data_IF_607085899772
#
_entry.id   IF_607085899772
#
_cell.length_a   1.000
_cell.length_b   1.000
_cell.length_c   1.000
_cell.angle_alpha   90.00
_cell.angle_beta   90.00
_cell.angle_gamma   90.00
#
_symmetry.space_group_name_H-M   'P 1'
#
loop_
_entity.id
_entity.type
_entity.pdbx_description
1 polymer ?
#
# COMPACT_ATOMS: atom_id res chain seq x y z
N UNK A 1 12.82 27.07 -15.90
CA UNK A 1 12.11 26.14 -16.20
C UNK A 1 10.80 26.94 -16.12
N UNK A 2 9.73 25.97 -17.87
CA UNK A 2 8.30 26.90 -17.58
C UNK A 2 7.28 26.11 -16.21
N UNK A 3 6.42 26.59 -15.34
CA UNK A 3 5.44 25.61 -14.49
C UNK A 3 5.06 24.29 -15.24
N UNK A 4 4.64 24.31 -16.65
CA UNK A 4 4.44 23.20 -17.41
C UNK A 4 5.27 22.31 -17.35
N UNK A 5 6.74 23.28 -18.16
CA UNK A 5 7.69 21.73 -17.85
C UNK A 5 8.07 21.23 -16.41
N UNK A 6 7.98 21.77 -15.53
CA UNK A 6 8.17 21.18 -14.43
C UNK A 6 6.77 19.99 -13.75
N UNK A 7 5.84 20.51 -14.01
CA UNK A 7 4.39 19.44 -13.97
C UNK A 7 4.73 18.27 -14.79
N UNK A 8 4.91 18.43 -16.07
CA UNK A 8 5.34 17.22 -17.22
C UNK A 8 6.50 16.33 -16.51
N UNK A 9 7.32 17.34 -15.99
CA UNK A 9 8.66 16.18 -15.59
C UNK A 9 8.17 15.16 -14.33
N UNK A 10 7.80 15.81 -13.49
CA UNK A 10 7.32 15.24 -12.30
C UNK A 10 6.52 14.27 -12.29
N UNK A 11 5.56 14.61 -13.29
CA UNK A 11 4.25 13.50 -14.05
C UNK A 11 5.21 12.24 -13.85
N UNK A 12 6.06 12.66 -15.23
CA UNK A 12 7.04 11.53 -16.20
C UNK A 12 8.21 10.93 -14.43
N UNK A 13 8.38 11.80 -13.81
CA UNK A 13 9.38 10.67 -12.51
C UNK A 13 7.98 10.28 -11.64
N UNK A 14 6.95 10.54 -11.31
CA UNK A 14 6.38 9.50 -11.00
C UNK A 14 5.70 8.54 -11.59
N UNK A 15 5.17 8.18 -13.23
CA UNK A 15 5.14 7.47 -13.76
C UNK A 15 6.37 6.12 -13.74
N UNK A 16 7.23 6.52 -13.80
CA UNK A 16 8.72 5.73 -13.94
C UNK A 16 8.74 5.05 -12.48
N UNK A 17 8.68 6.24 -11.61
CA UNK A 17 8.86 5.06 -10.24
C UNK A 17 7.64 3.99 -10.14
N UNK A 18 6.35 4.71 -10.46
CA UNK A 18 5.21 3.53 -10.04
C UNK A 18 5.54 2.02 -10.84
N UNK A 19 6.05 2.47 -12.11
CA UNK A 19 6.73 1.24 -13.36
C UNK A 19 7.78 0.57 -12.28
N UNK A 20 8.67 0.89 -11.52
CA UNK A 20 9.55 0.34 -11.21
C UNK A 20 8.72 -0.27 -10.02
N UNK A 21 8.38 -0.01 -9.24
CA UNK A 21 7.58 -0.41 -8.46
C UNK A 21 6.69 -1.38 -8.66
N UNK A 22 5.77 -1.60 -9.59
CA UNK A 22 5.06 -2.44 -10.78
C UNK A 22 6.31 -3.49 -10.81
N UNK A 23 7.19 -3.10 -11.23
CA UNK A 23 8.08 -4.54 -11.64
C UNK A 23 8.43 -5.34 -10.31
N UNK A 24 8.50 -4.49 -9.77
CA UNK A 24 9.12 -5.02 -7.91
C UNK A 24 8.07 -6.28 -7.66
N UNK A 25 6.83 -5.76 -7.94
CA UNK A 25 6.06 -6.60 -7.39
C UNK A 25 5.48 -7.89 -8.20
N UNK A 26 5.32 -7.40 -9.28
CA UNK A 26 5.60 -8.87 -10.53
C UNK A 26 6.50 -9.54 -10.45
N UNK A 27 7.56 -9.26 -10.12
CA UNK A 27 8.77 -10.51 -9.78
C UNK A 27 8.50 -11.34 -8.43
N UNK A 28 7.91 -10.22 -7.46
CA UNK A 28 7.56 -10.71 -6.26
C UNK A 28 6.36 -11.74 -6.24
N UNK A 29 5.56 -11.43 -7.08
CA UNK A 29 3.93 -11.98 -7.40
C UNK A 29 5.01 -13.67 -7.60
N UNK A 30 5.37 -13.71 -8.79
CA UNK A 30 6.29 -14.48 -9.58
C UNK A 30 6.84 -15.85 -8.55
N UNK A 31 8.07 -15.31 -7.66
CA UNK A 31 8.72 -15.48 -6.62
C UNK A 31 7.77 -16.30 -5.33
N UNK A 32 6.98 -15.60 -5.15
CA UNK A 32 5.66 -15.84 -4.00
C UNK A 32 4.75 -16.84 -4.31
N UNK A 33 3.92 -16.65 -5.31
CA UNK A 33 3.03 -17.30 -6.08
C UNK A 33 3.07 -18.34 -7.37
N UNK A 34 4.44 -17.95 -7.95
CA UNK A 34 4.50 -18.68 -8.91
C UNK A 34 4.59 -17.93 -10.30
N UNK A 35 5.22 -18.53 -11.57
CA UNK A 35 5.26 -17.37 -12.17
C UNK A 35 3.92 -17.22 -13.33
N UNK A 36 3.24 -18.23 -13.51
CA UNK A 36 1.60 -18.07 -14.04
C UNK A 36 1.11 -17.34 -13.29
N UNK A 37 0.59 -17.18 -11.80
CA UNK A 37 -0.03 -16.53 -11.37
C UNK A 37 0.84 -14.92 -11.48
N UNK A 38 2.16 -14.43 -11.65
CA UNK A 38 2.33 -13.52 -11.76
C UNK A 38 2.00 -12.84 -13.08
N UNK A 39 2.18 -13.58 -14.14
CA UNK A 39 1.57 -13.18 -15.74
C UNK A 39 0.25 -13.13 -15.79
N UNK A 40 -0.84 -14.04 -15.04
CA UNK A 40 -2.35 -13.48 -14.87
C UNK A 40 -2.29 -11.81 -14.40
N UNK A 41 -1.56 -11.92 -13.09
CA UNK A 41 -1.70 -10.55 -12.80
C UNK A 41 -1.80 -9.84 -13.56
N UNK A 42 -0.12 -9.85 -14.39
CA UNK A 42 0.28 -8.63 -15.11
C UNK A 42 -0.59 -8.58 -16.61
N UNK A 43 -1.41 -9.62 -16.86
CA UNK A 43 -2.32 -9.29 -18.01
C UNK A 43 -3.83 -8.50 -17.50
N UNK A 44 -3.90 -8.64 -16.33
CA UNK A 44 -5.44 -7.93 -16.00
C UNK A 44 -4.83 -6.45 -15.03
N UNK A 45 -3.37 -6.24 -14.29
CA UNK A 45 -3.08 -5.12 -13.64
C UNK A 45 -2.88 -3.84 -14.95
N UNK A 46 -2.38 -4.34 -16.17
CA UNK A 46 -2.26 -3.75 -17.41
C UNK A 46 -3.29 -2.74 -17.83
N UNK A 47 -4.28 -2.94 -18.06
CA UNK A 47 -5.67 -2.22 -18.55
C UNK A 47 -6.10 -1.87 -17.24
N UNK A 48 -6.34 -2.14 -16.24
CA UNK A 48 -6.97 -1.69 -15.07
C UNK A 48 -6.47 -0.13 -15.47
N UNK A 49 -7.90 0.72 -15.44
CA UNK A 49 -7.70 2.05 -15.63
C UNK A 49 -7.53 2.63 -14.60
N UNK A 50 -7.43 2.48 -12.84
CA UNK A 50 -7.21 3.09 -12.56
C UNK A 50 -6.36 3.50 -11.66
N UNK A 51 -5.42 2.15 -12.10
CA UNK A 51 -4.25 1.26 -12.42
C UNK A 51 -2.97 2.19 -12.76
N UNK A 52 -3.68 2.62 -14.01
CA UNK A 52 -2.95 3.31 -15.25
C UNK A 52 -2.74 4.74 -14.86
N UNK A 53 -4.07 5.59 -14.53
CA UNK A 53 -4.61 6.81 -14.09
C UNK A 53 -4.03 7.49 -12.92
N UNK A 54 -3.83 6.50 -12.07
CA UNK A 54 -3.12 6.95 -10.44
C UNK A 54 -1.39 6.52 -11.00
N UNK A 55 -0.40 6.07 -11.89
CA UNK A 55 1.01 6.15 -11.73
C UNK A 55 1.57 7.40 -12.25
N UNK A 56 1.19 8.42 -12.81
CA UNK A 56 1.14 10.00 -13.39
C UNK A 56 0.90 10.69 -12.47
N UNK A 57 -0.25 10.08 -11.62
CA UNK A 57 -0.48 11.33 -10.44
C UNK A 57 0.16 11.84 -9.12
N UNK A 58 -0.40 13.68 -9.18
CA UNK A 58 0.51 14.15 -8.30
C UNK A 58 -0.20 13.69 -6.72
N UNK A 59 -0.74 12.77 -6.78
CA UNK A 59 -1.66 12.80 -5.66
C UNK A 59 -1.17 11.73 -4.17
N UNK A 60 -0.89 12.00 -2.69
CA UNK A 60 -0.58 11.08 -2.19
C UNK A 60 -0.46 9.88 -1.98
N UNK A 61 -2.15 9.43 -2.37
CA UNK A 61 -2.86 8.06 -2.52
C UNK A 61 -2.16 7.39 -3.92
N UNK A 62 -1.79 7.58 -4.76
CA UNK A 62 -0.82 7.66 -6.14
C UNK A 62 0.00 7.03 -5.73
N UNK A 63 1.21 7.71 -4.63
CA UNK A 63 2.47 7.72 -4.74
C UNK A 63 2.20 6.71 -3.29
N UNK A 64 1.46 6.19 -2.57
CA UNK A 64 1.44 5.66 -1.72
C UNK A 64 1.40 4.20 -1.95
N UNK A 65 0.55 3.84 -3.52
CA UNK A 65 0.26 2.41 -3.81
C UNK A 65 1.28 1.94 -4.18
N UNK A 66 2.44 2.90 -4.98
CA UNK A 66 3.37 2.50 -5.50
C UNK A 66 4.66 1.95 -4.55
N UNK A 67 4.93 2.98 -3.44
CA UNK A 67 5.15 2.65 -2.33
C UNK A 67 5.14 1.27 -1.54
N UNK A 68 4.13 0.83 -1.35
CA UNK A 68 3.45 0.06 -0.81
C UNK A 68 3.43 -1.16 -1.61
N UNK A 69 3.02 -1.37 -2.74
CA UNK A 69 3.90 -2.17 -3.95
C UNK A 69 5.17 -2.61 -3.67
N UNK A 70 5.91 -1.75 -3.69
CA UNK A 70 7.27 -1.98 -3.75
C UNK A 70 7.84 -2.64 -1.78
N UNK A 71 6.92 -2.59 -0.75
CA UNK A 71 7.22 -3.06 -0.15
C UNK A 71 6.50 -4.14 0.61
N UNK A 72 5.44 -4.54 0.16
CA UNK A 72 5.10 -5.65 -0.49
C UNK A 72 5.97 -6.50 -0.88
N UNK A 73 6.33 -6.27 -2.16
CA UNK A 73 7.17 -7.10 -2.81
C UNK A 73 8.61 -7.46 -2.17
N UNK A 74 9.13 -6.25 -1.43
CA UNK A 74 10.61 -6.59 -0.50
C UNK A 74 10.32 -7.65 1.01
N UNK A 75 9.08 -7.61 0.96
CA UNK A 75 8.52 -8.33 2.16
C UNK A 75 8.62 -9.86 1.91
N UNK A 76 7.69 -9.78 0.79
CA UNK A 76 7.75 -11.12 -0.43
C UNK A 76 8.87 -11.97 -0.43
N UNK A 77 10.05 -10.77 -0.77
CA UNK A 77 11.43 -11.55 -1.34
C UNK A 77 12.47 -11.56 -0.41
N UNK A 78 11.57 -11.67 1.38
CA UNK A 78 12.53 -11.49 2.52
C UNK A 78 13.44 -10.56 2.24
N UNK A 79 13.23 -9.35 1.62
CA UNK A 79 14.22 -8.15 1.92
C UNK A 79 13.55 -7.08 3.02
N UNK A 80 13.76 -7.56 4.19
CA UNK A 80 12.73 -7.15 5.24
C UNK A 80 13.55 -5.75 5.71
N UNK A 81 14.41 -5.34 5.63
CA UNK A 81 14.91 -3.71 5.51
C UNK A 81 14.60 -2.83 4.79
N UNK A 82 14.48 -3.86 3.41
CA UNK A 82 13.69 -2.20 2.18
C UNK A 82 12.60 -2.80 2.64
N UNK A 83 11.77 -3.38 3.29
CA UNK A 83 10.03 -3.61 3.20
C UNK A 83 9.76 -2.57 4.99
N UNK A 84 10.19 -2.46 5.68
CA UNK A 84 10.44 -1.34 6.97
C UNK A 84 10.72 -0.09 6.04
N UNK A 85 11.71 0.13 5.37
CA UNK A 85 12.25 1.65 4.96
C UNK A 85 10.80 1.89 3.96
N UNK A 86 10.35 1.27 3.00
CA UNK A 86 9.43 1.70 2.15
C UNK A 86 7.91 1.85 2.84
N UNK A 87 7.47 0.78 3.63
CA UNK A 87 6.88 1.06 4.88
C UNK A 87 6.84 2.60 5.27
N UNK A 88 7.94 2.67 6.08
CA UNK A 88 8.21 3.56 6.40
C UNK A 88 7.88 5.52 5.77
N UNK A 89 8.58 5.00 4.37
CA UNK A 89 8.27 6.11 3.18
C UNK A 89 7.03 6.08 2.83
N UNK A 90 6.29 5.31 2.84
CA UNK A 90 4.84 5.66 2.76
C UNK A 90 3.84 6.23 3.92
N UNK A 91 4.40 5.68 4.61
CA UNK A 91 3.69 6.11 5.81
C UNK A 91 3.97 7.70 6.19
N UNK A 92 5.35 8.15 6.36
CA UNK A 92 5.75 9.60 6.09
C UNK A 92 6.03 10.61 5.44
N UNK A 93 6.12 10.16 4.15
CA UNK A 93 6.31 10.79 3.23
C UNK A 93 4.85 10.95 2.49
N UNK A 94 4.02 10.44 2.34
CA UNK A 94 3.15 10.17 1.46
C UNK A 94 1.83 10.15 2.38
N UNK A 95 1.61 9.03 2.91
CA UNK A 95 0.34 8.88 3.37
C UNK A 95 0.20 7.81 4.89
N UNK A 96 -0.10 8.50 6.33
CA UNK A 96 0.12 8.12 7.11
C UNK A 96 -1.10 7.21 7.72
N UNK A 97 -1.98 6.40 7.23
CA UNK A 97 -2.80 5.31 7.49
C UNK A 97 -2.34 4.35 6.89
N UNK A 98 -1.34 4.52 5.61
CA UNK A 98 -0.64 3.14 4.43
C UNK A 98 -0.19 2.29 5.76
N UNK A 99 0.75 2.90 6.81
CA UNK A 99 0.80 2.09 8.21
C UNK A 99 0.14 0.80 8.83
N UNK A 100 -1.25 1.62 8.42
CA UNK A 100 -2.01 -0.10 8.47
C UNK A 100 -1.30 -1.35 7.30
N UNK A 101 -1.20 -1.18 6.21
CA UNK A 101 -0.73 -1.96 5.33
C UNK A 101 0.75 -2.52 5.77
N UNK A 102 1.16 -1.81 6.86
CA UNK A 102 2.72 -2.16 6.95
C UNK A 102 2.19 -3.73 8.32
N UNK A 103 1.45 -3.59 9.29
CA UNK A 103 0.82 -4.37 10.40
C UNK A 103 1.31 -5.93 9.62
N UNK A 104 1.09 -7.10 8.69
CA UNK A 104 1.40 -8.24 8.38
C UNK A 104 3.07 -8.13 8.15
N UNK A 105 3.24 -6.88 7.76
CA UNK A 105 5.28 -6.67 7.40
C UNK A 105 5.43 -7.74 8.78
N UNK A 106 5.31 -6.27 9.55
CA UNK A 106 5.42 -6.27 11.29
C UNK A 106 5.16 -7.81 12.12
N UNK A 107 3.95 -8.38 11.43
CA UNK A 107 3.58 -10.09 12.35
C UNK A 107 4.26 -10.72 11.87
N UNK A 108 4.83 -10.97 10.34
CA UNK A 108 5.61 -11.45 9.93
C UNK A 108 7.23 -11.82 10.51
N UNK A 109 7.98 -10.29 10.39
CA UNK A 109 9.20 -10.12 11.15
C UNK A 109 9.11 -10.69 12.53
N UNK A 110 8.20 -9.91 13.55
CA UNK A 110 7.85 -10.05 15.00
C UNK A 110 7.57 -11.29 15.53
N UNK A 111 6.44 -11.78 14.88
CA UNK A 111 5.96 -13.16 15.39
C UNK A 111 6.58 -14.53 15.11
N UNK A 112 6.26 -14.16 13.88
CA UNK A 112 6.72 -15.39 12.54
C UNK A 112 8.39 -15.65 12.67
N UNK A 113 9.26 -14.57 12.60
CA UNK A 113 10.74 -14.84 12.39
C UNK A 113 11.43 -14.28 13.77
N UNK A 114 10.87 -13.80 14.81
CA UNK A 114 11.36 -13.42 16.08
C UNK A 114 12.39 -12.30 16.12
N UNK A 115 12.12 -11.52 14.92
CA UNK A 115 13.68 -11.20 14.52
C UNK A 115 13.21 -9.07 15.06
N UNK A 116 12.71 -9.20 16.60
CA UNK A 116 12.51 -8.06 17.57
C UNK A 116 13.36 -7.10 17.00
N UNK A 117 14.60 -7.33 17.50
CA UNK A 117 15.93 -6.42 17.46
C UNK A 117 16.02 -5.86 16.00
N UNK A 118 16.34 -6.28 15.24
CA UNK A 118 16.17 -5.66 13.47
C UNK A 118 14.94 -5.06 13.37
N UNK A 119 13.93 -5.18 13.65
CA UNK A 119 12.70 -4.62 13.44
C UNK A 119 12.68 -3.28 14.07
N UNK A 120 12.96 -3.00 15.27
CA UNK A 120 13.19 -1.80 15.59
C UNK A 120 14.17 -1.25 15.08
N UNK A 121 15.08 -1.85 14.99
CA UNK A 121 16.56 -0.92 14.66
C UNK A 121 16.34 -0.11 13.45
N UNK A 122 15.60 -1.05 12.24
CA UNK A 122 15.64 -0.37 11.11
C UNK A 122 14.42 0.20 10.88
N UNK A 123 13.10 0.46 11.58
CA UNK A 123 11.84 0.71 11.69
C UNK A 123 12.29 2.55 12.78
N UNK A 124 13.56 2.76 13.47
CA UNK A 124 13.71 3.46 14.14
C UNK A 124 14.72 4.30 13.31
N UNK A 125 15.83 3.79 12.66
CA UNK A 125 16.38 4.19 11.93
C UNK A 125 15.89 5.04 10.32
N UNK A 126 14.88 4.16 10.15
CA UNK A 126 13.85 4.88 8.69
C UNK A 126 12.86 5.90 9.16
N UNK A 127 12.79 5.84 10.40
CA UNK A 127 11.93 6.91 11.21
C UNK A 127 12.45 8.19 11.31
N UNK A 128 14.27 8.07 12.27
CA UNK A 128 15.34 9.24 11.77
C UNK A 128 15.29 9.72 10.62
N UNK A 129 15.71 8.72 9.90
CA UNK A 129 15.90 9.28 7.91
C UNK A 129 15.02 10.02 7.46
N UNK A 130 13.81 9.76 7.34
CA UNK A 130 12.80 9.96 7.04
C UNK A 130 12.08 11.52 7.71
N UNK A 131 11.43 11.43 8.94
CA UNK A 131 10.80 11.98 9.76
C UNK A 131 12.05 13.46 9.44
N UNK A 132 13.40 13.16 10.19
CA UNK A 132 13.90 14.67 10.72
C UNK A 132 13.83 15.61 9.43
N UNK A 133 14.57 14.99 8.60
CA UNK A 133 14.38 15.78 7.19
C UNK A 133 13.44 16.84 7.21
N UNK A 134 11.96 16.16 6.76
CA UNK A 134 10.63 16.37 6.71
C UNK A 134 10.34 17.56 7.87
N UNK A 135 10.77 17.60 9.24
CA UNK A 135 10.40 18.00 10.25
C UNK A 135 11.09 19.48 9.88
N UNK A 136 12.35 19.59 9.76
CA UNK A 136 13.14 21.05 9.59
C UNK A 136 12.64 21.30 7.92
N UNK A 137 12.64 20.90 7.12
CA UNK A 137 12.63 21.68 5.71
C UNK A 137 10.79 22.02 6.20
N UNK A 138 10.02 21.35 6.70
CA UNK A 138 8.54 22.39 6.65
C UNK A 138 8.36 22.53 8.10
N UNK A 139 9.38 23.03 9.25
CA UNK A 139 9.21 24.02 10.44
C UNK A 139 10.06 24.91 9.82
N UNK A 140 11.16 25.27 8.97
CA UNK A 140 11.51 26.30 7.78
C UNK A 140 11.11 27.45 7.26
N UNK A 141 10.43 26.41 6.40
CA UNK A 141 9.22 27.07 5.22
C UNK A 141 7.96 27.76 6.25
N UNK A 142 7.49 26.84 7.54
CA UNK A 142 5.97 27.10 7.55
C UNK A 142 6.88 27.98 9.34
N UNK A 143 7.93 28.42 9.46
CA UNK A 143 7.86 29.42 10.53
C UNK A 143 7.93 28.86 12.20
N UNK A 144 7.17 27.54 12.09
CA UNK A 144 6.92 26.94 13.29
C UNK A 144 7.46 25.75 13.33
N UNK A 145 6.97 25.02 14.27
CA UNK A 145 7.40 23.50 14.29
C UNK A 145 6.21 22.54 13.90
N UNK A 146 6.58 21.84 12.39
CA UNK A 146 5.34 21.20 11.82
C UNK A 146 6.25 19.69 11.46
N UNK A 147 5.44 18.79 12.27
CA UNK A 147 4.69 17.47 12.34
C UNK A 147 3.97 17.16 11.08
N UNK A 148 4.19 17.08 10.03
CA UNK A 148 3.22 17.13 8.75
C UNK A 148 2.20 15.27 9.00
N UNK A 149 3.24 14.52 9.17
CA UNK A 149 2.38 12.97 9.28
C UNK A 149 1.33 13.45 10.56
N UNK A 150 2.02 13.91 11.53
CA UNK A 150 1.27 13.96 12.92
C UNK A 150 0.20 14.49 13.01
N UNK A 151 -0.06 15.61 12.32
CA UNK A 151 -0.81 16.89 11.98
C UNK A 151 -2.24 16.11 10.98
N UNK A 152 -1.68 15.41 10.43
CA UNK A 152 -3.09 14.88 9.45
C UNK A 152 -3.74 14.13 10.24
N UNK A 153 -2.82 13.17 11.00
CA UNK A 153 -3.48 12.07 12.03
C UNK A 153 -4.86 12.99 12.82
N UNK A 154 -3.86 14.15 13.56
CA UNK A 154 -4.72 14.69 14.35
C UNK A 154 -5.50 15.29 14.36
N UNK A 155 -5.91 15.93 12.62
CA UNK A 155 -7.03 16.21 12.60
C UNK A 155 -7.88 15.45 11.91
N UNK A 156 -7.63 14.61 11.58
CA UNK A 156 -8.59 13.33 11.21
C UNK A 156 -9.05 12.33 12.13
N UNK A 157 -8.35 12.41 13.04
CA UNK A 157 -9.10 11.38 13.66
C UNK A 157 -9.78 11.93 15.34
N UNK A 158 -8.92 13.29 15.61
CA UNK A 158 -9.38 13.60 17.01
C UNK A 158 -9.78 14.71 17.12
N UNK A 159 -10.74 15.35 15.46
CA UNK A 159 -10.89 16.83 15.49
C UNK A 159 -12.51 16.41 15.45
N UNK A 160 -13.56 17.14 16.19
CA UNK A 160 -15.16 16.92 15.65
C UNK A 160 -15.77 17.00 14.00
N UNK A 161 -14.76 17.91 13.47
CA UNK A 161 -15.30 18.98 12.31
C UNK A 161 -14.72 17.76 11.22
N UNK A 162 -14.61 16.59 11.25
CA UNK A 162 -13.42 15.83 11.02
C UNK A 162 -13.56 15.55 9.42
N UNK A 163 -13.30 14.80 8.58
CA UNK A 163 -13.07 14.87 6.77
C UNK A 163 -14.64 14.92 6.42
N UNK A 164 -15.98 15.00 6.87
CA UNK A 164 -17.35 15.19 6.31
C UNK A 164 -17.54 16.51 5.48
N UNK A 165 -16.45 17.20 5.87
CA UNK A 165 -16.61 18.25 4.99
C UNK A 165 -17.37 18.40 3.46
N UNK A 166 -17.37 17.41 2.84
CA UNK A 166 -17.78 17.11 1.23
C UNK A 166 -18.92 15.80 1.54
N UNK A 167 -19.52 15.44 2.58
CA UNK A 167 -20.61 14.87 2.76
C UNK A 167 -19.90 13.29 2.75
N UNK A 168 -21.05 12.52 2.76
CA UNK A 168 -20.77 10.63 2.34
C UNK A 168 -21.58 10.30 1.57
N UNK A 169 -20.91 9.39 0.56
CA UNK A 169 -21.58 8.36 -0.25
C UNK A 169 -21.68 6.73 0.36
N UNK A 170 -22.55 6.05 0.14
CA UNK A 170 -22.99 5.16 0.48
C UNK A 170 -22.13 3.99 0.80
N UNK A 171 -22.29 3.36 1.11
CA UNK A 171 -21.19 1.83 1.42
C UNK A 171 -21.10 1.27 -0.18
N UNK A 172 -22.17 1.12 -0.62
CA UNK A 172 -22.00 1.05 -2.04
C UNK A 172 -20.63 1.19 -3.32
N UNK A 173 -20.45 2.53 -2.64
CA UNK A 173 -19.25 3.31 -3.39
C UNK A 173 -18.19 2.51 -3.65
N UNK A 174 -17.53 2.08 -2.42
CA UNK A 174 -16.42 1.16 -2.43
C UNK A 174 -16.50 -0.15 -3.80
N UNK A 175 -17.84 -0.60 -3.40
CA UNK A 175 -17.68 -1.66 -4.83
C UNK A 175 -18.31 -1.31 -6.22
N UNK A 176 -18.87 -0.10 -6.33
CA UNK A 176 -18.93 0.13 -7.80
C UNK A 176 -17.68 1.04 -8.02
N UNK A 177 -16.85 1.45 -7.56
CA UNK A 177 -15.61 2.43 -7.61
C UNK A 177 -14.24 0.92 -7.68
N UNK A 178 -14.65 -0.02 -6.83
CA UNK A 178 -13.97 -0.84 -7.00
C UNK A 178 -14.13 -1.68 -8.02
N UNK A 179 -15.30 -2.00 -9.11
CA UNK A 179 -15.15 -2.69 -10.26
C UNK A 179 -14.96 -1.95 -11.19
N UNK A 180 -15.22 -0.43 -10.74
CA UNK A 180 -14.91 0.62 -12.11
C UNK A 180 -13.59 0.90 -12.67
N UNK A 181 -12.32 0.63 -11.45
CA UNK A 181 -11.26 0.60 -11.36
C UNK A 181 -10.21 -0.43 -11.78
N UNK A 182 -11.18 -1.81 -11.66
CA UNK A 182 -10.69 -2.78 -11.96
C UNK A 182 -11.66 -4.08 -12.12
N UNK A 183 -12.47 -3.31 -12.59
CA UNK A 183 -13.82 -4.75 -13.38
C UNK A 183 -13.61 -5.93 -12.53
N UNK A 184 -13.92 -7.18 -13.37
CA UNK A 184 -13.85 -8.40 -12.77
C UNK A 184 -12.80 -8.93 -11.84
N UNK A 185 -11.83 -8.53 -11.46
CA UNK A 185 -10.91 -9.11 -10.42
C UNK A 185 -10.80 -8.28 -9.48
N UNK A 186 -11.64 -7.79 -9.30
CA UNK A 186 -12.03 -6.40 -8.06
C UNK A 186 -13.48 -7.93 -7.52
N UNK A 187 -14.06 -8.77 -8.06
CA UNK A 187 -15.29 -9.74 -7.40
C UNK A 187 -14.14 -11.09 -7.13
N UNK A 188 -12.91 -10.93 -8.01
CA UNK A 188 -12.08 -12.22 -7.44
C UNK A 188 -11.48 -12.41 -6.66
N UNK A 189 -10.89 -10.85 -6.65
CA UNK A 189 -9.45 -10.55 -5.26
C UNK A 189 -10.56 -10.88 -3.72
N UNK A 190 -11.80 -10.28 -4.10
CA UNK A 190 -13.16 -10.69 -2.62
C UNK A 190 -13.42 -12.14 -2.42
N UNK A 191 -13.17 -13.04 -3.60
CA UNK A 191 -13.65 -14.07 -3.50
C UNK A 191 -12.32 -14.89 -3.21
N UNK A 192 -11.36 -14.71 -3.28
CA UNK A 192 -9.97 -15.31 -3.01
C UNK A 192 -10.16 -16.35 -1.99
N UNK A 193 -10.60 -15.53 -0.39
CA UNK A 193 -10.58 -16.85 0.30
C UNK A 193 -11.56 -18.25 0.82
N UNK A 194 -12.43 -17.52 -0.22
CA UNK A 194 -13.36 -18.71 -0.16
C UNK A 194 -13.05 -19.83 -1.47
N UNK A 195 -12.33 -19.16 -2.48
CA UNK A 195 -11.67 -19.76 -3.49
C UNK A 195 -10.48 -20.75 -2.31
N UNK A 196 -10.05 -20.16 -1.95
CA UNK A 196 -8.76 -20.95 -1.14
C UNK A 196 -9.06 -21.81 -0.68
N UNK A 197 -10.17 -21.51 0.73
CA UNK A 197 -11.02 -22.57 1.23
C UNK A 197 -11.36 -23.97 0.54
N UNK A 198 -11.85 -23.58 -0.68
CA UNK A 198 -12.72 -24.92 -1.32
C UNK A 198 -11.73 -25.40 -2.34
N UNK A 199 -10.42 -24.89 -2.83
CA UNK A 199 -8.71 -25.52 -3.18
C UNK A 199 -8.62 -26.19 -2.12
N UNK A 200 -8.58 -25.96 -0.67
CA UNK A 200 -8.09 -26.94 0.40
C UNK A 200 -8.75 -28.23 0.71
N UNK A 201 -10.15 -28.15 0.64
CA UNK A 201 -11.12 -29.52 0.93
C UNK A 201 -10.53 -29.97 -0.08
N UNK A 202 -10.74 -29.70 -1.54
CA UNK A 202 -11.04 -30.37 -2.66
C UNK A 202 -9.45 -31.07 -2.86
N UNK A 203 -8.38 -30.34 -2.70
CA UNK A 203 -6.93 -30.51 -2.91
C UNK A 203 -5.90 -30.22 -1.93
N UNK A 204 -5.75 -30.97 -1.00
CA UNK A 204 -5.19 -30.03 0.03
C UNK A 204 -3.44 -30.19 -0.41
N UNK A 205 -2.77 -30.99 -1.41
CA UNK A 205 -1.35 -31.25 -2.34
C UNK A 205 -1.78 -29.71 -3.11
N UNK A 206 -2.53 -28.95 -3.47
CA UNK A 206 -2.81 -27.97 -4.51
C UNK A 206 -2.28 -26.24 -3.41
N UNK A 207 -2.61 -27.04 -2.07
CA UNK A 207 -2.46 -25.44 -0.99
C UNK A 207 -1.65 -25.51 -0.53
N UNK A 208 -0.09 -26.41 -0.92
CA UNK A 208 0.59 -26.62 0.37
C UNK A 208 2.22 -25.55 -0.49
N UNK A 209 2.10 -24.56 0.94
CA UNK A 209 3.21 -23.53 0.43
C UNK A 209 4.71 -24.12 0.49
N UNK A 210 5.88 -23.77 -0.25
CA UNK A 210 7.21 -23.93 0.14
C UNK A 210 7.45 -23.19 1.59
N UNK A 211 7.95 -23.43 2.11
CA UNK A 211 8.79 -23.49 3.73
C UNK A 211 8.96 -21.64 3.53
N UNK A 212 9.85 -21.51 2.28
CA UNK A 212 10.44 -20.34 2.26
C UNK A 212 9.06 -18.83 1.82
N UNK A 213 7.56 -19.45 1.54
CA UNK A 213 6.51 -18.34 1.18
C UNK A 213 6.15 -18.20 2.31
N UNK A 214 5.55 -16.60 2.69
CA UNK A 214 4.60 -16.13 3.45
C UNK A 214 3.15 -17.13 3.55
N UNK A 215 2.61 -17.21 4.39
CA UNK A 215 0.99 -18.04 4.62
C UNK A 215 -0.02 -16.95 3.96
N UNK A 216 -1.02 -17.72 3.27
CA UNK A 216 -1.54 -17.41 2.09
C UNK A 216 -2.51 -16.26 3.08
N UNK A 217 -2.86 -16.40 4.79
CA UNK A 217 -3.84 -15.47 5.39
C UNK A 217 -3.09 -14.07 5.49
N UNK A 218 -2.27 -14.23 5.68
CA UNK A 218 -1.30 -13.21 6.18
C UNK A 218 -0.69 -12.39 4.68
N UNK A 219 -0.11 -12.90 3.31
CA UNK A 219 -0.39 -12.80 2.32
C UNK A 219 -1.34 -11.80 1.93
N UNK A 220 -2.88 -12.39 2.12
CA UNK A 220 -4.12 -11.39 1.83
C UNK A 220 -4.30 -10.57 2.93
N UNK A 221 -3.75 -10.51 4.22
CA UNK A 221 -4.14 -9.52 4.91
C UNK A 221 -4.12 -7.95 4.42
N UNK A 222 -3.25 -7.40 3.76
CA UNK A 222 -3.39 -5.82 3.30
C UNK A 222 -4.23 -5.36 3.15
N UNK A 223 -5.24 -6.53 1.97
CA UNK A 223 -6.41 -5.75 1.06
C UNK A 223 -7.46 -6.22 2.49
N UNK A 224 -7.73 -7.29 2.86
CA UNK A 224 -8.47 -7.24 4.30
C UNK A 224 -8.54 -5.84 5.24
N UNK A 225 -7.53 -5.47 5.69
CA UNK A 225 -7.34 -4.78 6.78
C UNK A 225 -7.63 -3.32 6.09
N UNK A 226 -7.22 -3.15 4.62
CA UNK A 226 -7.41 -1.65 4.19
C UNK A 226 -9.27 -1.97 4.26
N UNK A 227 -9.70 -2.84 3.25
CA UNK A 227 -11.32 -2.65 3.40
C UNK A 227 -12.26 -2.81 4.84
N UNK A 228 -11.43 -3.77 5.69
CA UNK A 228 -11.98 -3.39 7.33
C UNK A 228 -12.60 -2.03 7.64
N UNK A 229 -11.30 -1.09 7.25
CA UNK A 229 -11.39 0.10 7.87
C UNK A 229 -11.79 1.12 7.08
N UNK A 230 -12.49 1.13 5.88
CA UNK A 230 -12.62 1.88 5.08
C UNK A 230 -14.08 1.43 4.91
N UNK A 231 -14.68 0.31 4.82
CA UNK A 231 -16.03 -0.16 4.69
C UNK A 231 -16.98 0.01 6.31
N UNK A 232 -16.19 -0.20 7.25
CA UNK A 232 -16.89 0.80 8.57
C UNK A 232 -17.29 1.78 8.96
N UNK A 233 -16.20 3.08 7.91
CA UNK A 233 -16.34 4.41 8.05
C UNK A 233 -17.33 5.01 6.95
N UNK A 234 -17.91 6.07 7.18
CA UNK A 234 -19.13 6.49 6.28
C UNK A 234 -17.85 7.09 4.91
N UNK A 235 -18.27 6.55 3.72
CA UNK A 235 -17.64 6.76 2.82
C UNK A 235 -17.44 8.55 2.83
N UNK A 236 -15.94 8.83 2.67
CA UNK A 236 -15.92 10.43 2.53
C UNK A 236 -15.05 10.73 1.16
N UNK A 237 -15.72 11.17 0.10
CA UNK A 237 -14.40 11.67 -1.20
C UNK A 237 -14.22 13.26 -0.66
N UNK A 238 -12.78 13.13 -0.99
CA UNK A 238 -12.07 14.64 -1.55
C UNK A 238 -12.75 15.03 -2.90
N UNK A 239 -13.67 15.59 -2.80
CA UNK A 239 -14.23 16.13 -4.06
C UNK A 239 -13.11 17.22 -4.56
#
# INVERSE_FOLDING_TARGET
MTPVSVFYSLRAILAVLTACAELMFYKAVCHEFGVHVGRVWLCFTLPAAGCFASSAAMLPSAWSSALVSAALACWWRRRYVAAVAFTAATTLLSWPFTALLGIPIAIDIILIKRQYIDFVKWSVLSLIAILFPIVIVDSWYYGRLVIAPWNIVAYNIFTEHGPDLYGVEPWTYYFVNGFLNFNIVWVLSLSCPLLLVSCHAISSRSTSRAPFCCPYWLSLAPLVLWLMVFMLQPHKEER
#
